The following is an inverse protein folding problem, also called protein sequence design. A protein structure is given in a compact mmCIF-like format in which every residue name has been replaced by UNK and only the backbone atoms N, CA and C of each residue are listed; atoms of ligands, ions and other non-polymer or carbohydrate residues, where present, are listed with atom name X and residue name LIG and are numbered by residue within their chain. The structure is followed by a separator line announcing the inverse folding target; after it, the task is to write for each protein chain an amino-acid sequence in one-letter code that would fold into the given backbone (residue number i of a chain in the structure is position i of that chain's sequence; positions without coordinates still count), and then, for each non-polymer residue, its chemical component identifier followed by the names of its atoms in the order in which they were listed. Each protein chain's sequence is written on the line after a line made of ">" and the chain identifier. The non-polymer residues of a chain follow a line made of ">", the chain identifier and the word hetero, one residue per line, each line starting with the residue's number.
data_IF_265232585873
#
_entry.id   IF_265232585873
#
_cell.length_a   1.000
_cell.length_b   1.000
_cell.length_c   1.000
_cell.angle_alpha   90.00
_cell.angle_beta   90.00
_cell.angle_gamma   90.00
#
_symmetry.space_group_name_H-M   'P 1'
#
loop_
_entity.id
_entity.type
_entity.pdbx_description
1 polymer ?
#
# COMPACT_ATOMS: atom_id res chain seq x y z
N UNK A 1 -10.26 -16.05 17.46
CA UNK A 1 -9.76 -14.60 17.22
C UNK A 1 -8.80 -14.47 16.42
N UNK A 2 -7.50 -14.70 16.81
CA UNK A 2 -6.04 -15.13 16.25
C UNK A 2 -6.11 -15.69 14.93
N UNK A 3 -6.54 -16.89 14.57
CA UNK A 3 -6.95 -17.26 13.82
C UNK A 3 -7.73 -16.63 12.48
N UNK A 4 -8.95 -16.46 13.01
CA UNK A 4 -9.31 -14.74 12.19
C UNK A 4 -8.50 -13.98 11.52
N UNK A 5 -7.98 -13.41 12.52
CA UNK A 5 -7.09 -12.24 11.69
C UNK A 5 -6.14 -12.39 10.75
N UNK A 6 -5.09 -14.08 11.25
CA UNK A 6 -4.29 -14.15 10.21
C UNK A 6 -4.83 -14.74 9.07
N UNK A 7 -6.25 -15.33 9.10
CA UNK A 7 -6.28 -15.80 7.72
C UNK A 7 -7.63 -15.26 7.06
N UNK A 8 -7.51 -13.41 7.56
CA UNK A 8 -8.05 -12.98 6.74
C UNK A 8 -7.77 -12.42 5.05
N UNK A 9 -8.32 -13.28 4.26
CA UNK A 9 -8.03 -13.16 3.12
C UNK A 9 -7.51 -11.84 2.53
N UNK A 10 -8.05 -10.86 2.32
CA UNK A 10 -7.86 -9.98 1.65
C UNK A 10 -6.60 -9.25 2.49
N UNK A 11 -6.24 -9.34 2.99
CA UNK A 11 -4.87 -8.38 3.66
C UNK A 11 -3.96 -9.76 3.24
N UNK A 12 -3.96 -10.98 2.70
CA UNK A 12 -2.60 -11.76 3.16
C UNK A 12 -1.37 -11.65 2.36
N UNK A 13 -1.31 -11.30 0.94
CA UNK A 13 -0.57 -11.23 0.17
C UNK A 13 -0.05 -9.45 0.10
N UNK A 14 -0.60 -8.49 -0.17
CA UNK A 14 -0.15 -7.06 -0.28
C UNK A 14 -1.55 -6.56 -0.15
N UNK A 15 -2.50 -6.54 0.80
CA UNK A 15 -3.42 -5.64 0.99
C UNK A 15 -2.93 -4.84 2.36
N UNK A 16 -4.23 -3.89 2.93
CA UNK A 16 -3.66 -2.94 3.89
C UNK A 16 -3.40 -3.83 4.99
N UNK A 17 -2.25 -3.70 5.78
CA UNK A 17 -1.50 -3.98 6.81
C UNK A 17 -2.58 -3.15 7.77
N UNK A 18 -3.58 -4.32 8.93
CA UNK A 18 -4.37 -3.64 9.29
C UNK A 18 -3.70 -4.47 11.17
N UNK A 19 -4.38 -2.97 11.71
CA UNK A 19 -4.03 -3.91 13.57
C UNK A 19 -5.41 -4.57 13.80
N UNK A 20 -4.53 -5.88 14.83
CA UNK A 20 -5.53 -7.01 15.09
C UNK A 20 -7.27 -6.34 16.16
N UNK A 21 -6.69 -5.45 16.75
CA UNK A 21 -7.98 -4.98 17.14
C UNK A 21 -9.04 -4.27 16.79
N UNK A 22 -8.24 -3.14 15.65
CA UNK A 22 -9.42 -2.74 14.61
C UNK A 22 -9.84 -3.47 13.62
N UNK A 23 -9.34 -5.09 13.08
CA UNK A 23 -10.13 -5.68 12.26
C UNK A 23 -10.86 -6.62 13.35
N UNK A 24 -10.07 -7.21 13.80
CA UNK A 24 -11.25 -8.17 14.78
C UNK A 24 -12.88 -7.45 15.25
N UNK A 25 -12.34 -6.14 15.81
CA UNK A 25 -14.10 -5.33 16.48
C UNK A 25 -14.40 -5.28 15.15
N UNK A 26 -14.23 -5.26 14.08
CA UNK A 26 -15.56 -4.82 12.83
C UNK A 26 -15.94 -6.50 12.78
N UNK A 27 -15.09 -7.41 12.70
CA UNK A 27 -15.54 -8.65 12.54
C UNK A 27 -16.98 -9.46 13.45
N UNK A 28 -16.15 -8.77 14.88
CA UNK A 28 -17.09 -9.33 16.08
C UNK A 28 -18.71 -8.50 15.53
N UNK A 29 -18.76 -7.18 15.24
CA UNK A 29 -19.73 -6.52 15.69
C UNK A 29 -21.30 -6.87 14.51
N UNK A 30 -20.53 -7.57 13.50
CA UNK A 30 -21.96 -8.34 12.89
C UNK A 30 -22.61 -7.31 12.62
N UNK A 31 -22.48 -6.65 11.81
CA UNK A 31 -23.15 -5.34 11.29
C UNK A 31 -23.84 -6.53 10.05
N UNK A 32 -25.02 -6.02 9.31
CA UNK A 32 -25.91 -6.96 8.86
C UNK A 32 -25.39 -6.59 7.23
N UNK A 33 -26.14 -7.27 6.35
CA UNK A 33 -25.11 -7.13 5.44
C UNK A 33 -25.89 -5.49 4.19
N UNK A 34 -25.21 -4.56 4.18
CA UNK A 34 -25.52 -3.42 3.88
C UNK A 34 -24.92 -2.66 2.50
N UNK A 35 -26.14 -3.23 0.98
CA UNK A 35 -26.14 -2.79 -0.33
C UNK A 35 -25.73 -1.53 -0.54
N UNK A 36 -24.90 -0.06 0.34
CA UNK A 36 -24.54 0.56 -0.58
C UNK A 36 -22.93 0.31 -0.45
N UNK A 37 -22.80 -0.31 1.13
CA UNK A 37 -21.54 -0.98 1.01
C UNK A 37 -21.02 -1.73 0.03
N UNK A 38 -21.59 -2.67 -0.21
CA UNK A 38 -21.22 -3.89 -0.92
C UNK A 38 -21.15 -3.30 -2.52
N UNK A 39 -22.42 -2.24 -3.01
CA UNK A 39 -22.26 -1.68 -4.51
C UNK A 39 -20.28 -1.26 -4.24
N UNK A 40 -20.88 -0.45 -3.34
CA UNK A 40 -19.14 0.73 -3.13
C UNK A 40 -18.34 0.21 -3.14
N UNK A 41 -17.88 -1.13 -2.77
CA UNK A 41 -16.78 -1.98 -2.63
C UNK A 41 -16.75 -2.65 -4.24
N UNK A 42 -17.82 -3.42 -4.63
CA UNK A 42 -17.66 -3.54 -6.15
C UNK A 42 -17.09 -2.84 -7.00
N UNK A 43 -17.67 -1.74 -6.85
CA UNK A 43 -16.76 -0.72 -8.01
C UNK A 43 -15.68 -0.30 -7.34
N UNK A 44 -15.17 -0.33 -6.22
CA UNK A 44 -13.70 -0.21 -5.61
C UNK A 44 -12.73 -1.71 -6.61
N UNK A 45 -13.46 -2.77 -6.67
CA UNK A 45 -12.47 -3.68 -7.37
C UNK A 45 -12.58 -3.52 -8.41
N UNK A 46 -14.11 -3.34 -8.95
CA UNK A 46 -13.94 -2.99 -10.59
C UNK A 46 -12.57 -2.12 -10.91
N UNK A 47 -12.58 -0.94 -10.46
CA UNK A 47 -11.73 0.18 -10.59
C UNK A 47 -9.97 -0.36 -10.46
N UNK A 48 -9.89 -0.87 -9.39
CA UNK A 48 -8.79 -1.79 -8.98
C UNK A 48 -8.02 -2.69 -10.34
N UNK A 49 -9.30 -3.34 -10.76
CA UNK A 49 -8.98 -4.74 -11.55
C UNK A 49 -8.93 -3.70 -13.17
N UNK A 50 -9.49 -2.58 -13.33
CA UNK A 50 -9.33 -2.10 -14.46
C UNK A 50 -7.72 -0.89 -14.60
N UNK A 51 -7.19 -1.09 -13.29
CA UNK A 51 -5.87 -0.14 -13.23
C UNK A 51 -5.12 -1.44 -13.11
N UNK A 52 -4.87 -2.68 -12.53
CA UNK A 52 -3.94 -3.73 -12.86
C UNK A 52 -4.18 -3.52 -14.68
N UNK A 53 -5.05 -4.16 -15.18
CA UNK A 53 -5.21 -4.81 -16.01
C UNK A 53 -4.71 -3.85 -17.50
N UNK A 54 -5.42 -2.56 -17.66
CA UNK A 54 -5.59 -1.81 -18.63
C UNK A 54 -3.70 -0.77 -18.32
N UNK A 55 -3.56 -0.83 -16.90
CA UNK A 55 -2.41 0.12 -16.52
C UNK A 55 -1.34 -0.45 -16.46
N UNK A 56 -0.95 -1.30 -15.33
CA UNK A 56 -0.36 -1.72 -14.55
C UNK A 56 0.57 -2.87 -15.53
N UNK A 57 -0.15 -3.80 -15.95
CA UNK A 57 -0.18 -5.20 -16.97
C UNK A 57 0.57 -4.57 -17.97
N UNK A 58 -0.22 -3.31 -18.62
CA UNK A 58 0.47 -2.99 -19.92
C UNK A 58 1.99 -2.17 -20.13
N UNK A 59 2.29 -1.17 -18.81
CA UNK A 59 3.46 -0.83 -18.01
C UNK A 59 4.10 -1.70 -18.22
N UNK A 60 3.62 -3.06 -17.24
CA UNK A 60 4.97 -3.84 -17.18
C UNK A 60 5.56 -4.35 -18.43
N UNK A 61 4.77 -4.72 -19.64
CA UNK A 61 5.51 -5.36 -21.13
C UNK A 61 6.37 -4.15 -21.27
N UNK A 62 5.88 -2.77 -21.65
CA UNK A 62 7.33 -1.73 -21.72
C UNK A 62 8.58 -1.52 -20.98
N UNK A 63 8.24 -2.02 -19.67
CA UNK A 63 9.23 -2.03 -18.65
C UNK A 63 10.18 -3.25 -19.12
N UNK A 64 9.30 -3.92 -19.25
CA UNK A 64 10.88 -5.16 -19.74
C UNK A 64 11.08 -5.66 -20.75
N UNK A 65 10.28 -4.58 -21.93
CA UNK A 65 10.63 -4.64 -22.69
C UNK A 65 12.46 -3.33 -23.01
N UNK A 66 12.52 -2.52 -22.43
CA UNK A 66 13.29 -1.08 -22.31
C UNK A 66 14.30 -1.75 -21.37
N UNK A 67 13.82 -2.52 -20.15
CA UNK A 67 15.07 -3.29 -19.51
C UNK A 67 16.15 -4.34 -20.32
N UNK A 68 15.63 -4.79 -21.48
CA UNK A 68 16.32 -6.40 -22.14
C UNK A 68 16.85 -5.75 -23.47
N UNK A 69 16.03 -4.83 -23.83
CA UNK A 69 16.61 -4.41 -25.27
C UNK A 69 17.30 -2.72 -25.41
N UNK A 70 16.84 -1.89 -24.50
CA UNK A 70 17.74 -0.72 -25.02
C UNK A 70 18.56 0.02 -23.48
N UNK A 71 19.56 -0.31 -24.48
CA UNK A 71 21.40 -0.17 -23.49
C UNK A 71 21.34 1.20 -23.42
N UNK A 72 20.16 2.30 -24.40
CA UNK A 72 21.24 4.03 -23.97
C UNK A 72 20.41 4.65 -23.00
N UNK A 73 21.54 5.93 -22.72
CA UNK A 73 21.09 6.83 -21.23
C UNK A 73 19.77 6.80 -21.44
N UNK A 74 19.31 7.21 -22.28
CA UNK A 74 17.97 8.04 -22.38
C UNK A 74 16.12 6.89 -22.21
N UNK A 75 17.17 5.16 -22.79
CA UNK A 75 15.92 4.35 -22.36
C UNK A 75 15.99 3.86 -21.01
N UNK A 76 17.50 4.13 -20.49
CA UNK A 76 17.37 3.94 -18.80
C UNK A 76 16.81 4.61 -18.12
N UNK A 77 16.73 6.00 -18.40
CA UNK A 77 15.53 7.17 -17.84
C UNK A 77 14.17 6.81 -17.75
N UNK A 78 13.54 6.79 -19.16
CA UNK A 78 12.22 6.29 -19.32
C UNK A 78 12.03 4.62 -18.94
N UNK A 79 12.93 3.47 -18.43
CA UNK A 79 12.72 2.50 -17.96
C UNK A 79 12.36 2.69 -16.45
N UNK A 80 13.40 3.83 -15.89
CA UNK A 80 12.90 4.22 -14.37
C UNK A 80 11.67 5.06 -14.37
N UNK A 81 11.64 5.50 -15.21
CA UNK A 81 10.13 6.32 -15.01
C UNK A 81 9.08 5.69 -14.75
N UNK A 82 8.87 4.40 -16.29
CA UNK A 82 7.68 3.40 -16.50
C UNK A 82 7.49 2.66 -15.19
N UNK A 83 8.59 2.33 -14.81
CA UNK A 83 8.84 1.15 -13.60
C UNK A 83 8.20 1.61 -12.10
N UNK A 84 8.69 3.08 -11.71
CA UNK A 84 7.81 3.50 -10.83
C UNK A 84 6.40 3.93 -11.01
N UNK A 85 5.74 4.15 -12.63
CA UNK A 85 4.56 4.27 -12.87
C UNK A 85 3.72 2.79 -12.78
N UNK A 86 4.67 1.79 -13.05
CA UNK A 86 4.24 0.28 -12.92
C UNK A 86 4.05 0.01 -11.59
N UNK A 87 5.15 0.04 -10.89
CA UNK A 87 4.84 -0.27 -9.29
C UNK A 87 3.87 0.76 -8.47
N UNK A 88 3.29 1.55 -9.01
CA UNK A 88 2.53 2.05 -8.30
C UNK A 88 1.05 1.62 -8.74
N UNK A 89 0.47 1.89 -10.13
CA UNK A 89 -0.56 1.28 -10.61
C UNK A 89 -0.90 0.05 -10.15
N UNK A 90 -0.06 -1.02 -10.19
CA UNK A 90 0.30 -2.56 -9.57
C UNK A 90 -0.02 -2.69 -8.14
N UNK A 91 0.65 -1.75 -7.62
CA UNK A 91 0.24 -2.03 -5.90
C UNK A 91 -0.94 -1.45 -5.50
N UNK A 92 -1.11 0.06 -6.21
CA UNK A 92 -2.30 0.95 -5.48
C UNK A 92 -3.42 0.11 -6.13
N UNK A 93 -4.00 -1.01 -7.58
CA UNK A 93 -4.62 -1.61 -7.82
C UNK A 93 -4.86 -2.96 -6.95
N UNK A 94 -3.86 -3.95 -6.56
CA UNK A 94 -4.36 -4.68 -5.76
C UNK A 94 -5.22 -4.27 -4.20
N UNK A 95 -4.21 -3.38 -4.15
CA UNK A 95 -5.04 -2.59 -2.67
C UNK A 95 -6.39 -2.57 -2.64
N UNK A 96 -6.93 -1.58 -3.73
CA UNK A 96 -8.26 -1.56 -3.89
C UNK A 96 -9.24 -2.55 -4.22
N UNK A 97 -8.61 -3.81 -4.81
CA UNK A 97 -9.72 -4.85 -4.77
C UNK A 97 -9.91 -5.40 -3.50
N UNK A 98 -8.30 -5.61 -2.77
CA UNK A 98 -8.31 -6.05 -0.97
C UNK A 98 -9.45 -4.96 -0.45
N UNK A 99 -9.76 -4.05 -0.96
CA UNK A 99 -10.38 -2.79 0.40
C UNK A 99 -11.80 -3.02 0.10
N UNK A 100 -11.95 -3.80 -1.62
CA UNK A 100 -13.13 -3.20 -1.98
C UNK A 100 -13.99 -4.73 -1.85
N UNK A 101 -12.93 -6.06 -1.97
CA UNK A 101 -13.29 -7.12 -1.45
C UNK A 101 -14.04 -7.31 0.18
N UNK A 102 -12.94 -6.59 1.02
CA UNK A 102 -12.90 -6.60 2.18
C UNK A 102 -14.30 -5.88 2.83
N UNK A 103 -14.85 -4.40 1.85
CA UNK A 103 -15.70 -3.59 2.22
C UNK A 103 -17.21 -4.77 1.60
N UNK A 104 -17.52 -4.98 0.77
CA UNK A 104 -18.65 -6.21 0.28
C UNK A 104 -18.38 -7.14 1.49
N UNK A 105 -17.92 -7.27 2.31
CA UNK A 105 -17.87 -8.05 3.08
C UNK A 105 -18.43 -7.39 4.44
N UNK A 106 -18.62 -6.23 4.18
CA UNK A 106 -19.11 -5.26 5.72
C UNK A 106 -17.90 -4.61 6.35
N UNK A 107 -16.38 -4.97 6.23
CA UNK A 107 -14.86 -4.37 6.84
C UNK A 107 -14.49 -3.31 5.74
N UNK A 108 -14.19 -2.18 6.51
CA UNK A 108 -13.35 -1.16 6.02
C UNK A 108 -11.89 -1.60 6.39
N UNK A 109 -11.23 -1.74 5.43
CA UNK A 109 -10.01 -1.49 5.93
C UNK A 109 -9.15 0.02 4.83
N UNK A 110 -7.91 0.30 5.96
CA UNK A 110 -6.73 1.61 5.73
C UNK A 110 -6.86 1.38 4.53
N UNK A 111 -6.38 2.81 4.13
CA UNK A 111 -6.29 2.80 2.19
C UNK A 111 -4.55 2.95 2.40
N UNK A 112 -3.94 2.39 1.39
CA UNK A 112 -2.16 2.09 1.41
C UNK A 112 -1.98 3.73 0.23
N UNK A 113 -3.05 3.68 -0.24
CA UNK A 113 -2.43 5.22 -1.10
C UNK A 113 -3.27 6.84 -1.33
N UNK A 114 -2.53 7.48 -1.62
CA UNK A 114 -3.56 8.51 -1.12
C UNK A 114 -2.60 9.55 -2.70
N UNK A 115 -2.81 9.93 -3.57
CA UNK A 115 -2.03 10.13 -4.84
C UNK A 115 -0.70 10.62 -4.40
N UNK A 116 0.30 9.93 -4.24
CA UNK A 116 1.17 9.67 -3.30
C UNK A 116 2.22 11.00 -4.40
N UNK A 117 2.34 10.87 -5.70
CA UNK A 117 2.97 11.47 -6.97
C UNK A 117 2.42 13.10 -7.13
N UNK A 118 1.32 13.44 -6.55
CA UNK A 118 1.06 14.58 -5.87
C UNK A 118 1.16 15.47 -4.99
N UNK A 119 2.41 14.73 -4.43
CA UNK A 119 2.88 15.25 -3.14
C UNK A 119 4.13 16.58 -3.48
N UNK A 120 3.90 17.34 -2.42
CA UNK A 120 4.90 18.96 -2.29
C UNK A 120 6.29 18.59 -2.29
N UNK A 121 6.59 17.63 -1.40
CA UNK A 121 7.85 17.45 -0.76
C UNK A 121 7.34 16.08 -0.35
N UNK A 122 9.04 15.34 -0.17
CA UNK A 122 9.27 13.79 0.29
C UNK A 122 8.57 13.41 1.47
N UNK A 123 8.38 14.55 2.03
CA UNK A 123 7.81 14.03 4.46
C UNK A 123 6.36 13.45 3.20
N UNK A 124 5.53 14.32 2.92
CA UNK A 124 4.16 14.05 2.34
C UNK A 124 3.97 13.25 1.43
N UNK A 125 5.05 13.03 0.36
CA UNK A 125 5.21 11.49 -0.09
C UNK A 125 5.06 10.09 0.53
N UNK A 126 5.97 10.12 1.10
CA UNK A 126 5.48 8.64 2.50
C UNK A 126 4.23 8.97 3.42
N UNK A 127 3.63 9.96 3.58
CA UNK A 127 2.61 10.17 4.29
C UNK A 127 1.69 9.47 3.48
N UNK A 128 1.90 9.39 2.11
CA UNK A 128 0.69 9.09 0.99
C UNK A 128 1.02 7.90 0.54
N UNK A 129 2.68 7.57 0.39
CA UNK A 129 2.65 5.62 -0.07
C UNK A 129 2.80 4.90 0.94
N UNK A 130 2.25 3.73 0.95
CA UNK A 130 1.79 2.57 1.32
C UNK A 130 1.76 2.92 3.33
N UNK A 131 0.87 3.64 3.06
CA UNK A 131 0.41 4.38 4.61
C UNK A 131 0.27 2.88 5.77
N UNK A 132 -0.24 2.33 5.64
CA UNK A 132 -0.44 0.83 6.11
C UNK A 132 0.72 0.32 6.69
N UNK A 133 2.23 0.38 6.15
CA UNK A 133 3.39 -0.13 6.52
C UNK A 133 3.92 1.19 7.10
N UNK A 134 3.81 2.26 6.68
CA UNK A 134 4.13 3.52 7.27
C UNK A 134 4.08 3.85 8.50
N UNK A 135 2.84 3.36 9.07
CA UNK A 135 2.30 3.40 10.12
C UNK A 135 2.64 2.14 11.40
N UNK A 136 2.50 1.14 10.65
CA UNK A 136 3.24 -0.10 10.80
C UNK A 136 4.90 0.06 11.48
N UNK A 137 5.61 0.78 10.39
CA UNK A 137 6.89 0.94 10.80
C UNK A 137 6.83 2.08 12.26
N UNK A 138 6.10 3.36 12.27
CA UNK A 138 6.23 3.96 13.07
C UNK A 138 5.78 3.25 14.64
N UNK A 139 4.76 2.70 14.61
CA UNK A 139 4.42 1.97 15.69
C UNK A 139 5.39 0.90 16.50
N UNK A 140 5.74 -0.03 15.46
CA UNK A 140 6.96 -0.76 15.94
C UNK A 140 8.17 -1.16 15.85
N UNK A 141 8.54 0.37 15.05
CA UNK A 141 9.80 0.53 15.03
C UNK A 141 10.36 1.97 15.55
N UNK A 142 9.52 3.04 14.76
CA UNK A 142 10.29 4.06 15.22
C UNK A 142 10.05 4.95 16.64
N UNK A 143 9.32 4.88 17.20
CA UNK A 143 8.36 4.80 18.66
C UNK A 143 9.52 4.10 19.73
N UNK A 144 9.66 2.86 19.79
CA UNK A 144 10.34 2.04 20.10
C UNK A 144 11.76 2.44 20.24
N UNK A 145 12.33 2.79 19.33
CA UNK A 145 13.69 2.89 19.38
C UNK A 145 13.81 5.06 19.97
N UNK A 146 12.46 5.25 20.00
CA UNK A 146 12.24 6.81 21.13
C UNK A 146 11.74 7.70 19.89
N UNK A 147 11.82 7.29 18.73
CA UNK A 147 10.99 8.34 17.92
C UNK A 147 12.00 9.54 17.79
N UNK A 148 11.42 10.79 17.76
CA UNK A 148 12.26 12.10 17.57
C UNK A 148 12.35 12.75 18.74
N UNK A 149 12.05 11.99 20.13
CA UNK A 149 12.12 12.80 21.67
C UNK A 149 14.03 13.32 22.07
N UNK A 150 14.96 12.29 21.89
CA UNK A 150 16.19 12.16 22.12
C UNK A 150 17.02 13.04 21.09
N UNK A 151 16.70 14.18 20.81
CA UNK A 151 17.13 14.75 19.76
C UNK A 151 17.68 14.77 18.15
N UNK A 152 17.94 15.45 17.54
CA UNK A 152 18.75 15.63 15.93
C UNK A 152 18.97 14.48 15.63
N UNK A 153 20.20 13.78 16.02
CA UNK A 153 21.01 13.04 15.71
C UNK A 153 20.72 11.46 16.03
N UNK A 154 19.85 11.20 16.91
CA UNK A 154 18.73 10.12 17.11
C UNK A 154 17.50 9.69 16.17
N UNK A 155 17.25 10.91 15.92
CA UNK A 155 16.15 11.01 14.70
C UNK A 155 16.00 10.74 13.58
N UNK A 156 17.32 10.95 13.00
CA UNK A 156 18.15 10.67 11.58
C UNK A 156 18.34 9.18 12.00
N UNK A 157 18.96 8.55 13.51
CA UNK A 157 19.44 7.20 13.21
C UNK A 157 18.38 6.35 13.38
N UNK A 158 17.33 6.36 14.14
CA UNK A 158 16.13 6.00 14.17
C UNK A 158 15.34 5.61 12.39
N UNK A 159 15.37 6.71 11.99
CA UNK A 159 14.91 7.43 10.08
C UNK A 159 15.50 6.34 9.52
N UNK A 160 16.91 6.40 9.64
CA UNK A 160 17.67 5.24 8.90
C UNK A 160 17.65 3.84 9.17
N UNK A 161 17.40 3.73 10.47
CA UNK A 161 16.64 2.10 10.92
C UNK A 161 15.87 1.67 9.88
N UNK A 162 14.95 2.84 9.56
CA UNK A 162 13.60 2.09 9.54
C UNK A 162 13.26 1.88 7.82
N UNK A 163 14.59 2.89 7.28
CA UNK A 163 14.60 2.82 6.40
C UNK A 163 15.09 1.40 5.73
N UNK A 164 16.34 1.18 6.69
CA UNK A 164 17.33 -0.30 6.08
C UNK A 164 16.38 -1.85 6.43
N UNK A 165 15.52 -1.67 7.40
CA UNK A 165 14.58 -2.52 7.50
C UNK A 165 13.26 -2.61 6.94
N UNK A 166 12.99 -1.42 6.12
CA UNK A 166 12.22 -1.49 4.84
C UNK A 166 12.30 -1.92 3.38
N UNK A 167 13.70 -1.92 3.16
CA UNK A 167 14.47 -3.06 2.01
C UNK A 167 14.94 -3.75 2.27
N UNK A 168 14.81 -4.45 3.23
CA UNK A 168 14.86 -5.85 3.67
C UNK A 168 13.80 -6.61 3.51
#
# INVERSE_FOLDING_TARGET
>A
DFATFVAYFPQLVAGPIERASRLLSQISRREGWNREFAVSGLRMVLFGVMKKVCIADMLAIYVDYFFTYVGSPTGTVMTGVLFVLQIYFDFSAYSEIARGASRMLGIELMANFRFPYFSRNIIEFWQRWHISLMWWFRDYVYIPLGGSRRGKLRTVFNLTAVFLLSGL
#
